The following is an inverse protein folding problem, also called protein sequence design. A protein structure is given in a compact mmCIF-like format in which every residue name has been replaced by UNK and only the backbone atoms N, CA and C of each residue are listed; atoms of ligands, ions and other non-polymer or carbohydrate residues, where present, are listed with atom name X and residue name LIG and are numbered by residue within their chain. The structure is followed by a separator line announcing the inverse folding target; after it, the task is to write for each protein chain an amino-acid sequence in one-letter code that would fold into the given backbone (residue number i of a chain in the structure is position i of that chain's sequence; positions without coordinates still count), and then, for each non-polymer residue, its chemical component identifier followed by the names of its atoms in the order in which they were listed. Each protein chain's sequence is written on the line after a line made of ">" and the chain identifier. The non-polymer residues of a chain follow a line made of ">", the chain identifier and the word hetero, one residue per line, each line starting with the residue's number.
data_IF_271947970803
#
_entry.id   IF_271947970803
#
_cell.length_a   1.000
_cell.length_b   1.000
_cell.length_c   1.000
_cell.angle_alpha   90.00
_cell.angle_beta   90.00
_cell.angle_gamma   90.00
#
_symmetry.space_group_name_H-M   'P 1'
#
loop_
_entity.id
_entity.type
_entity.pdbx_description
1 polymer ?
#
# COMPACT_ATOMS: atom_id res chain seq x y z
N UNK A 1 -20.22 -9.56 50.37
CA UNK A 1 -20.01 -8.62 48.92
C UNK A 1 -20.56 -9.76 48.44
N UNK A 2 -21.85 -9.48 47.82
CA UNK A 2 -22.46 -10.38 46.33
C UNK A 2 -21.74 -10.37 45.18
N UNK A 3 -21.27 -11.84 45.13
CA UNK A 3 -20.45 -11.80 43.93
C UNK A 3 -20.99 -11.31 42.27
N UNK A 4 -22.13 -11.14 42.70
CA UNK A 4 -22.89 -10.27 41.11
C UNK A 4 -22.65 -9.21 41.14
N UNK A 5 -22.27 -8.23 42.68
CA UNK A 5 -21.52 -6.29 42.62
C UNK A 5 -20.34 -6.49 42.11
N UNK A 6 -19.65 -7.67 42.43
CA UNK A 6 -18.13 -7.61 42.05
C UNK A 6 -17.56 -7.95 40.46
N UNK A 7 -19.09 -8.80 39.93
CA UNK A 7 -18.82 -8.94 38.35
C UNK A 7 -18.95 -8.19 37.61
N UNK A 8 -20.70 -7.30 38.34
CA UNK A 8 -21.03 -6.02 37.56
C UNK A 8 -19.68 -4.79 37.23
N UNK A 9 -18.72 -4.53 38.75
CA UNK A 9 -18.09 -3.56 38.60
C UNK A 9 -16.84 -4.02 37.77
N UNK A 10 -16.43 -5.54 37.75
CA UNK A 10 -14.97 -5.64 36.92
C UNK A 10 -15.68 -5.88 35.28
N UNK A 11 -16.63 -5.92 35.21
CA UNK A 11 -17.80 -5.78 33.90
C UNK A 11 -17.62 -4.01 33.46
N UNK A 12 -18.28 -3.02 33.83
CA UNK A 12 -17.78 -1.88 33.89
C UNK A 12 -16.52 -1.27 33.81
N UNK A 13 -15.38 -1.32 34.53
CA UNK A 13 -14.08 -1.43 34.27
C UNK A 13 -13.47 -1.84 33.35
N UNK A 14 -13.38 -3.21 32.78
CA UNK A 14 -13.32 -3.54 31.82
C UNK A 14 -13.92 -2.68 30.26
N UNK A 15 -15.38 -2.47 30.37
CA UNK A 15 -15.78 -1.61 29.21
C UNK A 15 -15.34 -0.35 29.16
N UNK A 16 -14.95 0.11 30.18
CA UNK A 16 -14.29 1.38 30.57
C UNK A 16 -13.07 1.51 30.08
N UNK A 17 -11.58 0.63 30.54
CA UNK A 17 -10.67 0.55 29.68
C UNK A 17 -10.54 0.13 28.16
N UNK A 18 -11.69 -0.76 27.78
CA UNK A 18 -11.74 -0.43 25.94
C UNK A 18 -12.02 0.14 25.75
N UNK A 19 -12.94 1.03 26.31
CA UNK A 19 -13.40 2.47 25.56
C UNK A 19 -12.12 3.28 25.32
N UNK A 20 -11.34 3.49 26.67
CA UNK A 20 -10.28 4.23 26.52
C UNK A 20 -9.59 3.84 25.52
N UNK A 21 -9.43 2.87 25.26
CA UNK A 21 -8.06 1.99 24.30
C UNK A 21 -8.53 2.63 23.31
N UNK A 22 -9.84 2.40 23.01
CA UNK A 22 -10.16 2.46 21.28
C UNK A 22 -9.99 3.91 21.44
N UNK A 23 -10.60 4.93 22.26
CA UNK A 23 -10.03 6.57 21.77
C UNK A 23 -9.02 7.00 21.77
N UNK A 24 -7.98 6.11 22.53
CA UNK A 24 -6.25 6.89 22.50
C UNK A 24 -6.08 5.86 21.45
N UNK A 25 -6.13 4.93 20.76
CA UNK A 25 -5.64 3.95 19.46
C UNK A 25 -6.32 5.25 18.28
N UNK A 26 -7.66 4.93 18.03
CA UNK A 26 -7.89 5.48 17.17
C UNK A 26 -8.39 7.21 16.68
N UNK A 27 -8.03 7.85 17.66
CA UNK A 27 -8.38 9.09 17.60
C UNK A 27 -7.29 10.07 18.29
N UNK A 28 -6.83 9.85 19.77
CA UNK A 28 -5.93 10.77 20.26
C UNK A 28 -4.32 10.57 19.33
N UNK A 29 -4.36 9.55 19.42
CA UNK A 29 -2.75 9.40 18.79
C UNK A 29 -2.86 9.83 17.36
N UNK A 30 -3.76 9.45 16.83
CA UNK A 30 -3.80 9.63 15.33
C UNK A 30 -3.60 11.67 15.03
N UNK A 31 -4.68 11.54 16.20
CA UNK A 31 -4.70 13.26 15.78
C UNK A 31 -3.20 13.94 16.28
N UNK A 32 -2.69 13.49 17.56
CA UNK A 32 -1.48 13.96 18.53
C UNK A 32 -0.18 14.00 16.46
N UNK A 33 -0.19 12.97 16.25
CA UNK A 33 1.07 12.88 14.85
C UNK A 33 0.09 13.51 13.77
N UNK A 34 -0.75 13.79 13.52
CA UNK A 34 -1.67 14.84 12.67
C UNK A 34 -0.92 16.48 12.77
N UNK A 35 -1.11 16.38 14.72
CA UNK A 35 -0.45 17.97 14.66
C UNK A 35 0.83 17.97 14.72
N UNK A 36 2.12 17.14 15.20
CA UNK A 36 3.45 17.38 14.86
C UNK A 36 3.61 17.17 13.70
N UNK A 37 3.22 16.69 12.41
CA UNK A 37 3.63 17.02 11.25
C UNK A 37 3.22 17.59 10.60
N UNK A 38 1.93 18.46 11.27
CA UNK A 38 1.57 20.16 10.19
C UNK A 38 2.74 20.59 9.77
N UNK A 39 3.15 20.60 7.97
CA UNK A 39 4.51 21.33 7.86
C UNK A 39 4.80 20.51 6.13
N UNK A 40 3.98 19.01 5.82
CA UNK A 40 4.66 18.57 4.49
C UNK A 40 3.71 18.87 3.21
N UNK A 41 2.75 19.96 3.61
CA UNK A 41 2.20 20.64 2.43
C UNK A 41 2.76 21.45 1.06
N UNK A 42 4.10 21.56 1.38
CA UNK A 42 5.16 22.02 0.90
C UNK A 42 6.54 21.50 -0.05
N UNK A 43 6.40 20.34 0.12
CA UNK A 43 7.89 19.78 -0.51
C UNK A 43 7.18 19.14 -1.60
N UNK A 44 7.90 19.50 -2.91
CA UNK A 44 8.04 18.60 -4.21
C UNK A 44 8.27 17.39 -4.01
N UNK A 45 7.85 16.43 -4.92
CA UNK A 45 8.31 15.32 -5.30
C UNK A 45 9.13 14.53 -4.37
N UNK A 46 8.84 13.49 -3.34
CA UNK A 46 9.13 13.14 -2.52
C UNK A 46 8.89 11.54 -3.15
N UNK A 47 9.53 10.41 -3.25
CA UNK A 47 9.54 9.31 -3.68
C UNK A 47 8.71 8.52 -2.85
N UNK A 48 8.01 8.89 -1.92
CA UNK A 48 7.09 8.29 -0.53
C UNK A 48 5.82 8.71 -0.82
N UNK A 49 5.04 7.80 -0.40
CA UNK A 49 3.69 8.27 0.19
C UNK A 49 3.47 8.61 1.63
N UNK A 50 2.49 9.43 1.45
CA UNK A 50 1.97 9.44 2.45
C UNK A 50 0.35 8.89 3.84
N UNK A 51 0.18 8.79 4.35
CA UNK A 51 -1.16 9.11 5.30
C UNK A 51 -2.15 10.34 4.58
N UNK A 52 -3.28 9.93 5.17
CA UNK A 52 -4.29 11.32 4.99
C UNK A 52 -3.71 11.91 6.20
N UNK A 53 -3.63 12.01 7.19
CA UNK A 53 -2.52 12.90 8.20
C UNK A 53 -1.26 13.45 7.70
N UNK A 54 -0.45 12.57 6.53
CA UNK A 54 0.70 13.88 6.35
C UNK A 54 2.26 13.11 7.04
N UNK A 55 1.73 11.68 7.70
CA UNK A 55 2.66 10.99 8.21
C UNK A 55 3.36 10.65 6.74
N UNK A 56 5.05 9.94 6.90
CA UNK A 56 5.52 9.26 5.66
C UNK A 56 5.00 8.14 5.86
N UNK A 57 4.79 6.99 4.46
CA UNK A 57 4.25 6.39 4.65
C UNK A 57 5.23 4.87 3.69
N UNK A 58 4.53 4.20 2.68
CA UNK A 58 5.64 3.58 2.17
C UNK A 58 6.82 4.34 1.14
N UNK A 59 7.56 4.33 0.66
CA UNK A 59 8.25 4.63 -0.50
C UNK A 59 7.78 4.30 -1.59
N UNK A 60 8.05 5.00 -2.83
CA UNK A 60 7.73 4.68 -4.32
C UNK A 60 8.97 3.79 -4.60
N UNK A 61 9.22 2.30 -4.81
CA UNK A 61 10.18 1.78 -5.36
C UNK A 61 10.10 0.69 -6.72
N UNK A 62 8.94 1.00 -7.39
CA UNK A 62 8.61 0.45 -8.24
C UNK A 62 7.73 1.26 -9.49
N UNK A 63 7.80 1.46 -11.01
CA UNK A 63 7.43 1.74 -11.74
C UNK A 63 6.97 1.11 -13.32
N UNK A 64 6.03 1.96 -13.42
CA UNK A 64 5.86 0.77 -15.21
C UNK A 64 5.11 1.79 -15.79
N UNK A 65 5.77 1.14 -17.13
CA UNK A 65 5.38 2.38 -18.59
C UNK A 65 4.42 1.64 -19.42
N UNK A 66 2.76 1.73 -19.08
CA UNK A 66 1.39 0.72 -20.36
C UNK A 66 0.12 1.58 -19.80
N UNK A 67 -0.59 1.40 -20.67
CA UNK A 67 -1.76 1.60 -20.31
C UNK A 67 -2.59 0.95 -18.96
N UNK A 68 -3.60 1.48 -18.54
CA UNK A 68 -4.45 0.73 -17.42
C UNK A 68 -4.57 -0.81 -17.38
N UNK A 69 -4.99 -1.09 -18.68
CA UNK A 69 -5.44 -2.19 -19.27
C UNK A 69 -4.14 -3.35 -19.30
N UNK A 70 -2.89 -2.78 -19.71
CA UNK A 70 -1.66 -3.16 -19.62
C UNK A 70 -1.26 -3.76 -18.67
N UNK A 71 -1.38 -2.68 -17.46
CA UNK A 71 -1.14 -3.24 -16.01
C UNK A 71 -2.34 -4.21 -15.44
N UNK A 72 -3.00 -3.90 -15.35
CA UNK A 72 -4.26 -5.08 -14.92
C UNK A 72 -3.90 -6.39 -15.62
N UNK A 73 -3.59 -6.76 -17.20
CA UNK A 73 -3.24 -7.99 -17.67
C UNK A 73 -2.34 -8.51 -17.09
N UNK A 74 -0.99 -7.43 -17.13
CA UNK A 74 0.39 -8.02 -16.59
C UNK A 74 0.13 -8.59 -14.79
N UNK A 75 -0.41 -8.25 -13.84
CA UNK A 75 -0.89 -8.67 -12.70
C UNK A 75 -1.66 -9.89 -12.74
N UNK A 76 -2.72 -9.62 -13.84
CA UNK A 76 -3.47 -11.06 -13.63
C UNK A 76 -2.81 -12.64 -14.36
N UNK A 77 -1.80 -12.03 -15.66
CA UNK A 77 -0.96 -13.00 -16.19
C UNK A 77 -0.35 -13.31 -14.89
N UNK A 78 0.65 -12.59 -14.12
CA UNK A 78 1.21 -13.00 -13.34
C UNK A 78 0.74 -13.35 -11.92
N UNK A 79 -0.49 -14.32 -11.75
CA UNK A 79 -1.63 -14.73 -10.85
C UNK A 79 -1.63 -13.51 -9.45
N UNK A 80 -1.74 -12.42 -9.97
CA UNK A 80 -1.80 -10.99 -8.73
C UNK A 80 -3.68 -10.87 -9.07
N UNK A 81 -4.25 -10.68 -7.32
CA UNK A 81 -5.16 -10.42 -7.36
C UNK A 81 -5.75 -8.95 -7.29
N UNK A 82 -6.78 -8.37 -7.70
CA UNK A 82 -7.05 -6.80 -7.26
C UNK A 82 -7.37 -6.84 -5.89
N UNK A 83 -6.48 -6.17 -5.37
CA UNK A 83 -6.77 -5.89 -3.91
C UNK A 83 -8.38 -5.61 -3.64
N UNK A 84 -8.97 -5.19 -4.40
CA UNK A 84 -10.48 -4.83 -4.31
C UNK A 84 -11.60 -6.20 -4.71
N UNK A 85 -11.31 -7.18 -4.17
CA UNK A 85 -11.55 -8.53 -5.09
C UNK A 85 -13.09 -8.50 -5.43
N UNK A 86 -14.04 -7.11 -5.21
CA UNK A 86 -15.53 -6.81 -5.56
C UNK A 86 -15.03 -6.87 -7.40
N UNK A 87 -14.34 -6.17 -7.68
CA UNK A 87 -14.04 -5.87 -9.12
C UNK A 87 -13.71 -6.70 -9.97
N UNK A 88 -12.69 -7.83 -9.68
CA UNK A 88 -12.62 -9.05 -10.27
C UNK A 88 -13.34 -10.07 -11.49
N UNK A 89 -14.20 -9.88 -10.47
CA UNK A 89 -15.81 -10.86 -11.04
C UNK A 89 -16.68 -10.30 -12.08
N UNK A 90 -16.31 -9.22 -12.37
CA UNK A 90 -16.82 -7.96 -13.75
C UNK A 90 -15.30 -7.83 -14.02
N UNK A 91 -14.42 -7.74 -14.38
CA UNK A 91 -13.35 -7.50 -14.90
C UNK A 91 -12.57 -8.42 -15.74
N UNK A 92 -12.87 -10.15 -15.35
CA UNK A 92 -11.73 -10.91 -16.02
C UNK A 92 -12.96 -11.49 -17.15
N UNK A 93 -14.58 -11.09 -17.06
CA UNK A 93 -15.71 -11.71 -18.39
C UNK A 93 -14.84 -10.62 -19.46
N UNK A 94 -14.90 -9.71 -19.41
CA UNK A 94 -14.80 -8.59 -20.73
C UNK A 94 -13.27 -8.07 -20.59
N UNK A 95 -12.46 -8.37 -21.45
CA UNK A 95 -11.01 -7.50 -22.04
C UNK A 95 -11.73 -5.99 -22.42
N UNK A 96 -13.05 -5.60 -22.47
CA UNK A 96 -13.85 -4.97 -23.04
C UNK A 96 -14.63 -4.18 -21.77
N UNK A 97 -14.67 -4.21 -20.84
CA UNK A 97 -15.16 -3.42 -19.67
C UNK A 97 -14.47 -2.55 -19.02
N UNK A 98 -13.68 -1.56 -19.47
CA UNK A 98 -13.08 -0.52 -18.57
C UNK A 98 -14.27 0.50 -18.49
N UNK A 99 -13.38 1.13 -17.59
CA UNK A 99 -14.55 2.43 -17.02
C UNK A 99 -15.45 1.61 -16.02
N UNK A 100 -15.15 1.99 -14.44
CA UNK A 100 -15.83 2.72 -13.64
C UNK A 100 -14.84 3.28 -12.77
N UNK A 101 -14.75 4.78 -12.64
CA UNK A 101 -14.54 5.89 -11.50
C UNK A 101 -15.54 5.80 -10.96
N UNK A 102 -15.54 5.03 -9.97
CA UNK A 102 -16.12 4.95 -8.81
C UNK A 102 -15.37 5.06 -7.80
N UNK A 103 -16.20 6.65 -6.70
CA UNK A 103 -15.03 6.73 -5.12
C UNK A 103 -15.24 5.91 -4.34
N UNK A 104 -14.45 5.25 -3.95
CA UNK A 104 -14.70 4.18 -3.05
C UNK A 104 -14.11 4.28 -1.61
N UNK A 105 -15.57 4.02 -0.68
CA UNK A 105 -15.09 3.84 1.06
C UNK A 105 -15.11 3.10 1.63
N UNK A 106 -14.20 2.49 2.05
CA UNK A 106 -13.46 1.21 2.49
C UNK A 106 -13.03 -0.27 1.74
N UNK A 107 -12.01 -0.62 1.69
CA UNK A 107 -11.47 -2.00 1.40
C UNK A 107 -10.33 -2.38 2.34
N UNK A 108 -9.45 -2.97 2.44
CA UNK A 108 -9.05 -4.12 3.72
C UNK A 108 -7.59 -3.40 3.75
N UNK A 109 -7.12 -2.27 2.98
CA UNK A 109 -5.57 -1.52 2.75
C UNK A 109 -5.71 0.15 3.29
N UNK A 110 -4.87 0.50 4.03
CA UNK A 110 -4.74 1.58 4.80
C UNK A 110 -4.57 2.33 3.50
N UNK A 111 -5.74 3.74 3.57
CA UNK A 111 -5.34 4.86 2.20
C UNK A 111 -3.85 5.30 2.28
N UNK A 112 -3.56 5.76 1.20
CA UNK A 112 -1.84 6.23 0.58
C UNK A 112 -2.48 7.02 0.02
N UNK A 113 -1.77 8.24 0.32
CA UNK A 113 -1.33 9.59 -0.53
C UNK A 113 -0.02 9.58 -1.53
N UNK A 114 -0.03 9.42 -2.81
CA UNK A 114 1.13 10.21 -3.33
C UNK A 114 0.96 11.26 -3.95
N UNK A 115 1.01 12.54 -3.86
CA UNK A 115 1.27 13.89 -4.54
C UNK A 115 -0.16 14.12 -4.05
N UNK A 116 -0.61 13.71 -2.79
CA UNK A 116 -1.82 14.45 -2.27
C UNK A 116 -3.66 13.43 -2.84
N UNK A 117 -3.07 12.68 -3.72
CA UNK A 117 -3.77 11.46 -4.62
C UNK A 117 -3.82 10.65 -3.96
N UNK A 118 -4.91 9.91 -4.12
CA UNK A 118 -5.18 7.94 -3.77
C UNK A 118 -4.60 7.61 -4.69
N UNK A 119 -4.23 6.07 -4.19
CA UNK A 119 -3.77 4.96 -5.70
C UNK A 119 -5.02 4.81 -6.65
N UNK A 120 -4.90 4.45 -7.33
CA UNK A 120 -5.45 4.22 -8.95
C UNK A 120 -5.91 2.59 -8.99
N UNK A 121 -5.18 1.96 -8.55
CA UNK A 121 -4.94 0.68 -8.38
C UNK A 121 -3.82 -0.12 -7.48
N UNK A 122 -4.43 -1.30 -7.01
CA UNK A 122 -3.94 -2.03 -5.75
C UNK A 122 -4.03 -3.68 -5.90
N UNK A 123 -2.51 -4.27 -5.70
CA UNK A 123 -2.85 -5.94 -6.34
C UNK A 123 -2.07 -6.20 -5.17
N UNK A 124 -2.49 -7.69 -4.70
CA UNK A 124 -1.73 -8.53 -3.97
C UNK A 124 -1.81 -10.13 -4.35
N UNK A 125 -0.91 -10.60 -3.26
CA UNK A 125 -0.57 -11.93 -4.05
C UNK A 125 -0.32 -12.48 -3.23
N UNK A 126 -1.29 -14.00 -2.40
CA UNK A 126 -0.97 -14.60 -1.43
C UNK A 126 0.36 -15.30 -0.96
N UNK A 127 0.95 -15.57 -0.12
CA UNK A 127 2.17 -16.35 0.32
C UNK A 127 1.75 -17.75 0.90
N UNK A 128 1.55 -18.24 0.91
CA UNK A 128 0.80 -20.02 1.45
C UNK A 128 -0.63 -20.11 1.74
N UNK A 129 -0.76 -20.39 2.47
CA UNK A 129 -2.46 -20.76 3.25
C UNK A 129 -3.29 -20.01 4.36
N UNK A 130 -2.17 -18.90 4.45
CA UNK A 130 -3.00 -17.78 5.08
C UNK A 130 -2.92 -16.45 4.92
N UNK A 131 -3.97 -15.58 4.90
CA UNK A 131 -4.02 -14.43 4.77
C UNK A 131 -3.53 -13.29 5.05
N UNK A 132 -2.78 -13.52 6.34
CA UNK A 132 -1.67 -12.88 7.12
C UNK A 132 -0.15 -12.50 6.47
N UNK A 133 -0.02 -13.07 5.11
CA UNK A 133 1.16 -12.83 4.46
C UNK A 133 0.84 -12.75 3.01
N UNK A 134 1.49 -11.89 2.63
CA UNK A 134 1.07 -11.47 0.76
C UNK A 134 1.63 -10.35 0.58
N UNK A 135 2.43 -10.56 -0.71
CA UNK A 135 2.94 -9.43 -1.63
C UNK A 135 2.04 -8.25 -1.54
N UNK A 136 2.18 -7.43 -1.89
CA UNK A 136 1.32 -6.34 -1.70
C UNK A 136 2.00 -4.89 -2.53
N UNK A 137 0.95 -4.68 -3.75
CA UNK A 137 1.69 -3.27 -4.60
C UNK A 137 0.46 -2.22 -4.84
N UNK A 138 0.79 -0.95 -4.70
CA UNK A 138 -0.26 0.02 -5.10
C UNK A 138 0.31 0.68 -5.81
N UNK A 139 -0.66 1.34 -7.24
CA UNK A 139 0.21 2.19 -8.02
C UNK A 139 -0.68 3.63 -8.14
N UNK A 140 -0.48 4.25 -8.52
CA UNK A 140 -0.86 6.35 -9.27
C UNK A 140 -0.18 6.29 -10.32
N UNK A 141 -1.43 6.48 -10.99
CA UNK A 141 -0.90 6.89 -12.74
C UNK A 141 -0.43 8.30 -12.48
N UNK A 142 1.04 8.78 -13.35
CA UNK A 142 1.51 10.00 -12.75
C UNK A 142 1.22 10.74 -14.08
N UNK A 143 1.14 12.21 -14.44
CA UNK A 143 1.10 12.77 -15.78
C UNK A 143 2.20 12.96 -16.71
N UNK A 144 3.18 12.09 -16.45
CA UNK A 144 4.62 11.94 -17.34
C UNK A 144 3.86 10.29 -18.00
N UNK A 145 4.58 10.32 -19.14
CA UNK A 145 4.59 8.82 -20.19
C UNK A 145 5.88 8.44 -20.49
N UNK A 146 5.94 7.23 -20.67
CA UNK A 146 7.43 6.60 -21.01
C UNK A 146 7.67 7.18 -22.69
N UNK A 147 8.95 6.70 -23.24
CA UNK A 147 9.50 7.48 -24.51
C UNK A 147 8.00 6.40 -25.69
N UNK A 148 7.34 6.53 -25.38
CA UNK A 148 6.75 5.03 -26.45
C UNK A 148 5.08 6.36 -26.23
N UNK A 149 5.00 7.07 -25.52
CA UNK A 149 3.72 8.21 -25.18
C UNK A 149 3.03 7.41 -23.97
N UNK A 150 3.02 5.94 -23.91
CA UNK A 150 2.37 5.06 -22.89
C UNK A 150 2.36 5.86 -21.03
N UNK A 151 1.47 5.84 -20.21
CA UNK A 151 1.11 6.56 -19.08
C UNK A 151 2.40 5.59 -18.59
N UNK A 152 3.02 6.44 -17.60
CA UNK A 152 4.17 6.07 -16.15
C UNK A 152 3.34 5.95 -14.67
N UNK A 153 3.43 4.93 -14.43
CA UNK A 153 2.55 4.39 -13.17
C UNK A 153 3.87 4.16 -11.92
N UNK A 154 3.74 5.04 -11.26
CA UNK A 154 4.59 4.97 -10.05
C UNK A 154 3.95 4.01 -8.78
N UNK A 155 4.48 3.13 -8.26
CA UNK A 155 4.30 2.54 -7.25
C UNK A 155 4.76 1.88 -6.01
N UNK A 156 4.07 1.48 -4.87
CA UNK A 156 5.17 1.32 -3.33
C UNK A 156 4.25 0.14 -3.34
N UNK A 157 5.73 -1.02 -3.35
CA UNK A 157 5.70 -2.65 -3.11
C UNK A 157 6.07 -2.46 -1.99
N UNK A 158 5.23 -3.53 -1.09
CA UNK A 158 5.47 -3.99 0.62
C UNK A 158 5.27 -5.15 0.30
N UNK A 159 5.49 -6.04 1.11
CA UNK A 159 5.31 -7.53 1.72
C UNK A 159 4.79 -7.44 3.24
N UNK A 160 3.36 -7.67 2.92
CA UNK A 160 2.59 -7.85 4.57
C UNK A 160 3.25 -9.25 4.89
N UNK A 161 3.68 -9.09 6.43
CA UNK A 161 4.29 -10.16 7.07
C UNK A 161 3.06 -10.55 8.20
N UNK A 162 2.49 -9.54 8.39
CA UNK A 162 1.07 -10.49 9.55
C UNK A 162 0.40 -8.91 10.15
N UNK A 163 -0.53 -9.44 10.81
CA UNK A 163 -1.40 -8.03 11.76
C UNK A 163 -0.80 -7.99 13.14
N UNK A 164 -0.49 -6.86 13.20
CA UNK A 164 -0.37 -6.27 14.92
C UNK A 164 -0.76 -5.09 15.72
N UNK A 165 -0.51 -4.59 16.76
CA UNK A 165 -0.59 -3.17 16.67
C UNK A 165 0.65 -2.01 16.17
N UNK A 166 0.10 -0.82 15.59
CA UNK A 166 1.11 0.02 15.13
C UNK A 166 1.97 0.39 16.42
N UNK A 167 3.19 0.69 16.26
CA UNK A 167 4.20 1.13 17.14
C UNK A 167 3.81 2.50 17.49
N UNK A 168 2.97 3.50 16.77
CA UNK A 168 2.59 4.27 17.09
C UNK A 168 1.84 5.20 17.41
N UNK A 169 0.18 4.15 17.31
CA UNK A 169 -1.01 4.35 17.60
C UNK A 169 -1.29 3.51 18.21
N UNK A 170 -0.86 2.23 18.66
CA UNK A 170 -1.16 0.82 19.38
C UNK A 170 -2.79 0.74 18.21
N UNK A 171 -3.14 1.14 17.18
CA UNK A 171 -4.28 0.16 16.34
C UNK A 171 -3.81 -0.89 15.60
N UNK A 172 -4.89 -2.18 15.41
CA UNK A 172 -4.89 -2.97 14.58
C UNK A 172 -4.14 -2.47 13.15
N UNK A 173 -3.25 -2.64 12.66
CA UNK A 173 -2.62 -2.60 11.37
C UNK A 173 -1.73 -4.06 10.69
N UNK A 174 -1.61 -3.72 9.42
CA UNK A 174 -0.55 -4.85 9.13
C UNK A 174 0.77 -4.27 9.31
N UNK A 175 1.52 -5.41 9.15
CA UNK A 175 3.07 -5.31 9.66
C UNK A 175 3.31 -5.44 7.89
N UNK A 176 4.75 -4.29 7.40
CA UNK A 176 5.50 -4.97 6.40
C UNK A 176 6.80 -5.64 6.90
N UNK A 177 7.38 -6.26 5.52
CA UNK A 177 8.55 -6.51 5.53
C UNK A 177 9.66 -5.13 5.41
N UNK A 178 10.95 -5.53 6.19
CA UNK A 178 11.63 -4.07 6.56
C UNK A 178 12.47 -3.80 5.38
N UNK A 179 12.70 -5.29 4.25
CA UNK A 179 13.62 -5.50 3.22
C UNK A 179 11.98 -4.59 1.63
N UNK A 180 12.28 -3.64 1.35
CA UNK A 180 11.21 -3.31 0.12
C UNK A 180 12.00 -3.26 -0.89
N UNK A 181 13.26 -3.20 -1.17
CA UNK A 181 14.12 -3.95 -2.20
C UNK A 181 13.43 -5.36 -2.14
N UNK A 182 13.70 -6.21 -1.48
CA UNK A 182 13.20 -7.77 -1.98
C UNK A 182 11.83 -7.50 -2.44
N UNK A 183 10.69 -6.62 -2.06
CA UNK A 183 9.76 -6.94 -2.37
C UNK A 183 9.73 -6.59 -3.87
N UNK A 184 10.16 -5.20 -4.45
CA UNK A 184 10.39 -4.57 -5.36
C UNK A 184 10.85 -5.80 -6.38
N UNK A 185 11.88 -6.14 -6.16
CA UNK A 185 12.51 -7.12 -6.99
C UNK A 185 11.99 -8.49 -7.19
N UNK A 186 10.83 -9.03 -6.34
CA UNK A 186 10.12 -10.04 -6.39
C UNK A 186 9.05 -9.88 -7.36
N UNK A 187 8.33 -8.54 -7.18
CA UNK A 187 7.56 -8.01 -8.55
C UNK A 187 7.83 -7.67 -9.48
N UNK A 188 9.26 -6.96 -9.74
CA UNK A 188 9.39 -6.95 -11.18
C UNK A 188 9.76 -8.76 -11.74
N UNK A 189 10.51 -9.25 -11.35
CA UNK A 189 11.05 -10.65 -11.49
C UNK A 189 9.57 -11.66 -11.75
N UNK A 190 8.38 -11.68 -10.88
CA UNK A 190 7.48 -12.24 -11.37
C UNK A 190 6.64 -11.37 -12.31
N UNK A 191 6.59 -9.97 -13.15
CA UNK A 191 6.26 -10.00 -14.08
C UNK A 191 7.02 -10.03 -15.52
N UNK A 192 8.22 -10.18 -14.94
CA UNK A 192 9.43 -11.19 -16.33
C UNK A 192 9.35 -12.21 -16.57
N UNK A 193 9.07 -13.18 -15.42
CA UNK A 193 8.51 -14.56 -15.59
C UNK A 193 7.25 -14.72 -16.26
N UNK A 194 6.44 -13.89 -15.77
CA UNK A 194 5.19 -13.87 -17.34
C UNK A 194 5.34 -13.38 -18.42
N UNK A 195 6.15 -12.91 -18.69
CA UNK A 195 6.45 -12.45 -19.89
C UNK A 195 5.66 -11.09 -20.66
N UNK A 196 5.72 -10.46 -19.60
CA UNK A 196 4.98 -9.12 -18.98
C UNK A 196 5.94 -7.80 -19.59
N UNK A 197 6.73 -8.31 -19.06
CA UNK A 197 8.29 -6.34 -19.19
C UNK A 197 8.93 -7.11 -20.47
N UNK A 198 8.57 -6.13 -21.44
CA UNK A 198 9.99 -5.86 -22.55
C UNK A 198 11.35 -5.51 -22.01
N UNK A 199 11.23 -4.50 -21.48
CA UNK A 199 12.64 -4.11 -21.01
C UNK A 199 12.40 -3.60 -18.97
N UNK A 200 13.38 -3.38 -18.29
CA UNK A 200 13.19 -2.98 -16.67
C UNK A 200 14.60 -1.93 -17.11
N UNK A 201 14.57 -1.13 -16.42
CA UNK A 201 15.96 0.19 -16.34
C UNK A 201 15.50 0.78 -14.40
N UNK A 202 16.95 1.27 -13.74
CA UNK A 202 16.93 1.98 -12.89
C UNK A 202 15.92 3.19 -12.82
N UNK A 203 15.37 3.68 -12.22
CA UNK A 203 14.63 4.71 -11.25
C UNK A 203 15.38 5.47 -10.15
N UNK A 204 15.40 6.74 -10.09
CA UNK A 204 16.09 7.13 -9.14
C UNK A 204 14.52 7.91 -8.15
N UNK A 205 14.73 6.75 -6.73
CA UNK A 205 13.80 6.72 -5.62
C UNK A 205 13.72 7.69 -4.69
N UNK A 206 13.57 7.40 -3.37
CA UNK A 206 13.43 8.32 -2.18
C UNK A 206 15.12 7.56 -1.85
N UNK A 207 16.28 7.34 -2.50
CA UNK A 207 17.64 7.37 -1.77
C UNK A 207 17.50 6.62 -0.84
N UNK A 208 19.08 6.11 -0.69
CA UNK A 208 19.19 4.84 0.27
C UNK A 208 19.01 5.47 1.83
N UNK A 209 18.46 4.47 2.15
CA UNK A 209 17.85 4.67 3.40
C UNK A 209 17.93 3.23 4.37
N UNK A 210 18.65 3.55 5.39
CA UNK A 210 18.91 2.41 6.66
C UNK A 210 17.70 2.05 7.64
N UNK A 211 16.89 3.05 7.81
CA UNK A 211 16.14 3.51 9.50
C UNK A 211 15.01 4.04 9.28
N UNK A 212 14.54 3.84 7.83
CA UNK A 212 13.35 4.10 7.44
C UNK A 212 11.71 3.89 8.28
N UNK A 213 11.29 4.47 8.49
CA UNK A 213 9.83 4.42 9.01
C UNK A 213 8.43 4.47 8.15
N UNK A 214 7.29 3.71 8.29
CA UNK A 214 6.05 3.81 7.26
C UNK A 214 5.12 4.46 8.50
N UNK A 215 4.03 4.70 7.70
CA UNK A 215 3.19 5.40 8.64
C UNK A 215 1.70 4.63 9.80
N UNK A 216 2.96 3.55 10.12
CA UNK A 216 2.40 2.68 11.11
C UNK A 216 3.26 2.38 12.08
N UNK A 217 4.69 2.85 11.49
CA UNK A 217 5.70 2.55 12.34
C UNK A 217 7.21 1.78 12.10
N UNK A 218 6.45 0.78 11.09
CA UNK A 218 7.22 -0.09 11.13
C UNK A 218 9.00 -0.07 10.45
N UNK A 219 10.04 -0.91 10.86
CA UNK A 219 10.78 -0.30 10.23
C UNK A 219 11.03 -0.82 8.40
N UNK A 220 12.05 -0.07 7.90
CA UNK A 220 12.26 -0.59 6.34
C UNK A 220 13.84 0.15 6.16
N UNK A 221 14.31 -0.62 4.86
CA UNK A 221 15.61 -0.09 4.53
C UNK A 221 15.45 -0.09 2.86
N UNK A 222 16.55 0.78 1.98
CA UNK A 222 16.38 0.81 0.35
C UNK A 222 17.50 0.91 0.24
N UNK A 223 18.16 0.59 -1.14
CA UNK A 223 19.55 1.22 -1.73
C UNK A 223 18.96 2.53 -2.30
N UNK A 224 17.33 2.95 -2.29
CA UNK A 224 17.36 4.49 -2.88
C UNK A 224 16.66 4.36 -3.84
N UNK A 225 16.54 3.21 -5.10
CA UNK A 225 16.15 3.07 -6.33
C UNK A 225 14.80 2.34 -6.38
N UNK A 226 13.78 2.96 -6.95
CA UNK A 226 12.92 2.23 -7.98
C UNK A 226 13.43 1.56 -9.03
N UNK A 227 12.32 0.82 -9.39
CA UNK A 227 12.66 -0.44 -10.98
C UNK A 227 11.98 -0.24 -11.57
N UNK A 228 12.30 0.79 -13.10
CA UNK A 228 11.10 0.81 -13.91
C UNK A 228 10.83 -0.29 -15.00
N UNK A 229 9.65 -0.78 -15.16
CA UNK A 229 9.63 -1.93 -16.09
C UNK A 229 8.50 -1.17 -17.18
N UNK A 230 9.01 -1.81 -18.58
CA UNK A 230 7.95 -1.62 -19.51
C UNK A 230 7.27 -2.16 -19.93
N UNK A 231 5.97 -2.17 -19.95
CA UNK A 231 4.81 -3.40 -20.13
C UNK A 231 4.99 -3.71 -21.75
N UNK A 232 4.72 -5.14 -21.96
CA UNK A 232 3.89 -5.91 -23.26
C UNK A 232 3.14 -5.01 -23.87
N UNK A 233 2.85 -4.67 -24.71
CA UNK A 233 1.79 -3.98 -25.39
C UNK A 233 0.41 -5.15 -25.62
N UNK A 234 -0.64 -4.38 -25.69
CA UNK A 234 -1.39 -5.21 -25.43
C UNK A 234 -2.08 -4.73 -27.30
N UNK A 235 -2.47 -6.27 -27.84
CA UNK A 235 -3.22 -6.12 -29.41
C UNK A 235 -4.10 -5.11 -29.44
#
# INVERSE_FOLDING_TARGET
>A
MSQRSFRRRAATWLVLLLATYLVLAYVAAPEFWTFRDRGFRSQSFEMVTHTPQGIPGDPINVGLIGTQKEVVHAFAVAGWDTADAITLRTAIDIGESVLFSRPYPDAPVSRLLFEGRAQDLAFEKPVGGSADRRHHVRFWQTDATGDDGRPLWLGSASFDRGVGLSHDTGAITHHIGPDIDAERDFLMQDLTAAGMLISTSDLEGIGATTHGRNGGGDPYFTDGKAVLGVLKQLP
#
